data_IF_253441602168
#
_entry.id   IF_253441602168
#
_cell.length_a   1.000
_cell.length_b   1.000
_cell.length_c   1.000
_cell.angle_alpha   90.00
_cell.angle_beta   90.00
_cell.angle_gamma   90.00
#
_symmetry.space_group_name_H-M   'P 1'
#
loop_
_entity.id
_entity.type
_entity.pdbx_description
1 polymer ?
#
# COMPACT_ATOMS: atom_id res chain seq x y z
N UNK A 1 -32.06 43.97 -45.68
CA UNK A 1 -32.21 43.06 -44.84
C UNK A 1 -32.87 42.05 -44.62
N UNK A 2 -32.00 41.03 -45.59
CA UNK A 2 -32.26 39.84 -45.57
C UNK A 2 -30.77 38.74 -45.82
N UNK A 3 -30.31 38.38 -45.07
CA UNK A 3 -28.87 38.23 -44.57
C UNK A 3 -28.95 37.60 -43.26
N UNK A 4 -29.53 37.91 -42.26
CA UNK A 4 -29.62 37.31 -40.87
C UNK A 4 -30.46 36.05 -40.86
N UNK A 5 -30.97 35.38 -41.59
CA UNK A 5 -31.78 33.74 -41.17
C UNK A 5 -30.77 32.76 -41.75
N UNK A 6 -29.70 32.72 -41.80
CA UNK A 6 -29.18 31.78 -43.29
C UNK A 6 -28.38 30.93 -42.17
N UNK A 7 -27.64 31.95 -40.46
CA UNK A 7 -26.32 31.03 -40.33
C UNK A 7 -27.54 30.41 -38.91
N UNK A 8 -28.55 30.82 -38.42
CA UNK A 8 -29.23 29.98 -37.39
C UNK A 8 -29.28 28.66 -37.93
N UNK A 9 -29.35 27.94 -39.20
CA UNK A 9 -29.62 26.34 -39.65
C UNK A 9 -28.58 25.59 -39.60
N UNK A 10 -27.35 26.68 -40.06
CA UNK A 10 -25.93 25.61 -40.27
C UNK A 10 -25.44 25.07 -38.46
N UNK A 11 -25.88 25.83 -37.59
CA UNK A 11 -25.34 25.34 -35.78
C UNK A 11 -26.68 23.90 -35.66
N UNK A 12 -27.70 23.62 -36.70
CA UNK A 12 -28.40 21.96 -36.16
C UNK A 12 -27.66 20.94 -37.21
N UNK A 13 -26.12 20.70 -37.25
CA UNK A 13 -25.78 19.27 -36.95
C UNK A 13 -26.51 18.13 -36.52
N UNK A 14 -27.18 17.78 -36.74
CA UNK A 14 -27.83 16.83 -35.87
C UNK A 14 -26.68 15.45 -36.21
N UNK A 15 -26.30 15.34 -35.18
CA UNK A 15 -25.09 13.92 -34.62
C UNK A 15 -25.84 12.79 -34.82
N UNK A 16 -26.20 12.12 -36.21
CA UNK A 16 -26.78 11.00 -36.29
C UNK A 16 -26.02 9.71 -35.14
N UNK A 17 -25.30 10.21 -34.65
CA UNK A 17 -24.87 9.25 -33.61
C UNK A 17 -25.47 9.22 -32.00
N UNK A 18 -26.40 10.33 -32.11
CA UNK A 18 -27.00 11.02 -30.60
C UNK A 18 -28.70 10.10 -30.63
N UNK A 19 -29.28 8.74 -31.92
CA UNK A 19 -29.90 8.16 -31.59
C UNK A 19 -30.50 7.70 -30.63
N UNK A 20 -29.79 7.19 -29.42
CA UNK A 20 -29.31 6.54 -28.19
C UNK A 20 -30.02 7.88 -27.32
N UNK A 21 -29.83 8.67 -27.42
CA UNK A 21 -30.89 9.66 -25.90
C UNK A 21 -32.07 9.03 -25.71
N UNK A 22 -32.38 8.42 -25.01
CA UNK A 22 -33.43 7.79 -24.29
C UNK A 22 -34.01 9.33 -24.40
N UNK A 23 -35.53 9.27 -25.41
CA UNK A 23 -36.39 9.57 -24.72
C UNK A 23 -36.99 9.29 -23.46
N UNK A 24 -36.71 10.35 -22.09
CA UNK A 24 -37.02 10.17 -21.15
C UNK A 24 -38.38 10.52 -21.47
N UNK A 25 -39.25 10.07 -21.77
CA UNK A 25 -40.88 10.54 -21.69
C UNK A 25 -41.47 10.24 -20.04
N UNK A 26 -40.81 11.14 -19.72
CA UNK A 26 -41.23 11.48 -18.19
C UNK A 26 -42.75 11.26 -17.41
N UNK A 27 -43.57 11.15 -18.82
CA UNK A 27 -44.46 11.92 -18.25
C UNK A 27 -46.16 10.85 -18.15
N UNK A 28 -45.56 9.41 -18.02
CA UNK A 28 -46.49 8.31 -17.64
C UNK A 28 -46.25 7.40 -16.92
N UNK A 29 -45.60 7.48 -15.94
CA UNK A 29 -45.59 6.79 -14.43
C UNK A 29 -45.50 7.44 -13.28
N UNK A 30 -46.31 8.49 -13.05
CA UNK A 30 -46.50 9.77 -11.95
C UNK A 30 -46.83 8.67 -10.81
N UNK A 31 -47.14 7.55 -10.35
CA UNK A 31 -47.51 6.94 -9.13
C UNK A 31 -47.36 6.29 -8.52
N UNK A 32 -46.12 5.29 -8.57
CA UNK A 32 -45.45 4.32 -8.39
C UNK A 32 -43.75 4.47 -8.65
N UNK A 33 -43.41 5.37 -8.70
CA UNK A 33 -41.98 5.97 -8.45
C UNK A 33 -41.12 6.24 -7.35
N UNK A 34 -41.89 6.45 -6.53
CA UNK A 34 -41.44 6.93 -5.19
C UNK A 34 -41.02 5.66 -4.54
N UNK A 35 -41.53 4.53 -4.08
CA UNK A 35 -41.00 3.32 -3.84
C UNK A 35 -39.65 2.66 -4.62
N UNK A 36 -39.64 2.86 -5.84
CA UNK A 36 -38.78 2.01 -6.45
C UNK A 36 -37.54 2.96 -6.18
N UNK A 37 -37.46 4.23 -6.48
CA UNK A 37 -36.40 5.16 -6.22
C UNK A 37 -36.02 5.07 -5.07
N UNK A 38 -36.88 4.91 -3.99
CA UNK A 38 -35.91 4.66 -2.43
C UNK A 38 -35.32 2.97 -2.57
N UNK A 39 -36.12 2.13 -2.97
CA UNK A 39 -35.13 0.81 -3.56
C UNK A 39 -34.14 1.00 -3.44
N UNK A 40 -33.84 1.62 -5.35
CA UNK A 40 -33.00 1.94 -6.11
C UNK A 40 -31.66 2.78 -4.94
N UNK A 41 -32.53 3.34 -4.03
CA UNK A 41 -31.10 4.22 -2.94
C UNK A 41 -30.75 3.47 -2.22
N UNK A 42 -31.63 2.48 -1.94
CA UNK A 42 -31.16 1.72 -0.41
C UNK A 42 -30.25 0.76 -1.51
N UNK A 43 -30.38 0.31 -2.43
CA UNK A 43 -29.29 -0.86 -3.10
C UNK A 43 -28.01 -0.34 -3.59
N UNK A 44 -28.20 1.32 -3.53
CA UNK A 44 -26.88 1.46 -3.93
C UNK A 44 -26.15 1.80 -2.91
N UNK A 45 -26.63 2.12 -1.64
CA UNK A 45 -26.03 2.36 -0.52
C UNK A 45 -25.33 1.01 0.04
N UNK A 46 -26.21 -0.21 -0.15
CA UNK A 46 -26.41 -1.39 0.78
C UNK A 46 -24.87 -2.00 -0.41
N UNK A 47 -24.69 -1.66 -1.91
CA UNK A 47 -23.69 -2.13 -2.59
C UNK A 47 -22.40 -1.53 -1.76
N UNK A 48 -22.48 -0.31 -1.61
CA UNK A 48 -21.17 0.73 -1.23
C UNK A 48 -20.74 -0.01 -0.02
N UNK A 49 -21.51 -0.23 0.83
CA UNK A 49 -21.30 -0.88 2.34
C UNK A 49 -20.83 -2.40 2.37
N UNK A 50 -21.15 -2.72 1.16
CA UNK A 50 -20.63 -4.40 0.81
C UNK A 50 -19.18 -4.09 0.02
N UNK A 51 -19.04 -3.13 -0.89
CA UNK A 51 -17.79 -2.83 -1.77
C UNK A 51 -17.14 -2.09 -0.55
N UNK A 52 -17.34 -1.20 0.75
CA UNK A 52 -16.28 -1.21 1.71
C UNK A 52 -15.53 -1.63 2.71
N UNK A 53 -16.60 -2.73 2.88
CA UNK A 53 -16.04 -4.12 3.74
C UNK A 53 -15.55 -5.28 3.28
N UNK A 54 -15.50 -4.99 1.68
CA UNK A 54 -14.34 -6.05 0.82
C UNK A 54 -12.98 -5.39 0.88
N UNK A 55 -13.13 -4.29 0.40
CA UNK A 55 -12.02 -3.27 0.08
C UNK A 55 -11.18 -3.25 1.66
N UNK A 56 -11.78 -2.87 2.62
CA UNK A 56 -11.41 -2.60 3.93
C UNK A 56 -10.62 -4.03 4.27
N UNK A 57 -11.78 -5.03 4.46
CA UNK A 57 -11.43 -6.09 4.75
C UNK A 57 -10.18 -6.94 4.20
N UNK A 58 -10.06 -6.89 2.89
CA UNK A 58 -9.20 -6.80 2.33
C UNK A 58 -7.83 -5.89 2.33
N UNK A 59 -7.93 -5.08 2.52
CA UNK A 59 -6.73 -3.60 2.73
C UNK A 59 -6.02 -4.58 4.20
N UNK A 60 -7.21 -4.87 5.44
CA UNK A 60 -6.14 -5.45 7.12
C UNK A 60 -5.97 -6.69 6.55
N UNK A 61 -6.46 -7.40 5.78
CA UNK A 61 -6.01 -8.82 6.04
C UNK A 61 -4.68 -9.50 4.85
N UNK A 62 -4.73 -8.25 4.44
CA UNK A 62 -3.32 -8.28 3.28
C UNK A 62 -2.28 -7.64 3.87
N UNK A 63 -2.60 -6.77 4.79
CA UNK A 63 -1.72 -6.22 5.85
C UNK A 63 -1.17 -6.72 6.92
N UNK A 64 -2.15 -7.70 7.67
CA UNK A 64 -2.15 -8.77 8.52
C UNK A 64 -0.79 -9.86 7.95
N UNK A 65 -1.26 -10.56 6.82
CA UNK A 65 -0.52 -11.46 6.06
C UNK A 65 0.71 -10.94 5.38
N UNK A 66 0.91 -9.59 5.40
CA UNK A 66 2.36 -9.06 4.98
C UNK A 66 3.32 -9.23 6.25
N UNK A 67 2.99 -8.57 7.42
CA UNK A 67 3.24 -8.34 8.58
C UNK A 67 3.86 -9.95 9.50
N UNK A 68 2.81 -10.90 8.86
CA UNK A 68 3.59 -12.22 9.51
C UNK A 68 4.68 -13.07 8.71
N UNK A 69 4.53 -12.28 7.41
CA UNK A 69 5.58 -12.93 6.32
C UNK A 69 6.92 -12.28 6.53
N UNK A 70 6.57 -10.66 6.70
CA UNK A 70 7.76 -9.92 7.49
C UNK A 70 8.52 -10.46 8.86
N UNK A 71 7.84 -10.78 10.12
CA UNK A 71 7.92 -11.57 11.05
C UNK A 71 8.58 -12.78 10.95
N UNK A 72 8.40 -13.39 10.10
CA UNK A 72 9.36 -14.81 9.68
C UNK A 72 10.34 -14.46 8.94
N UNK A 73 10.63 -13.79 8.11
CA UNK A 73 11.60 -13.10 8.13
C UNK A 73 13.13 -12.91 8.95
N UNK A 74 11.94 -11.99 9.97
CA UNK A 74 13.21 -11.93 10.99
C UNK A 74 13.54 -12.80 11.75
N UNK A 75 12.58 -14.46 12.19
CA UNK A 75 12.89 -14.93 12.82
C UNK A 75 14.13 -15.92 12.15
N UNK A 76 14.12 -16.50 11.19
CA UNK A 76 15.13 -16.56 10.50
C UNK A 76 16.31 -16.41 10.52
N UNK A 77 16.31 -14.67 10.40
CA UNK A 77 17.56 -14.11 10.44
C UNK A 77 18.41 -13.94 11.57
N UNK A 78 17.61 -14.45 12.56
CA UNK A 78 17.92 -14.55 14.15
C UNK A 78 18.71 -15.81 14.81
N UNK A 79 18.25 -17.19 13.90
CA UNK A 79 18.42 -18.24 14.06
C UNK A 79 19.76 -18.89 13.80
N UNK A 80 20.25 -18.22 12.71
CA UNK A 80 21.72 -19.37 12.40
C UNK A 80 21.48 -20.81 11.59
N UNK A 81 20.85 -21.60 12.02
CA UNK A 81 20.58 -22.61 11.66
C UNK A 81 20.55 -22.48 9.73
N UNK A 82 21.82 -22.91 9.85
CA UNK A 82 21.97 -23.98 8.23
C UNK A 82 21.15 -23.96 7.02
N UNK A 83 20.12 -23.44 7.11
CA UNK A 83 18.81 -23.74 5.56
C UNK A 83 18.60 -22.02 5.27
N UNK A 84 19.77 -21.81 4.32
CA UNK A 84 19.35 -20.17 3.57
C UNK A 84 18.10 -20.45 2.86
N UNK A 85 17.57 -21.84 2.20
CA UNK A 85 16.60 -21.99 1.73
C UNK A 85 15.60 -21.55 2.12
N UNK A 86 14.83 -21.64 3.29
CA UNK A 86 13.47 -21.01 3.80
C UNK A 86 13.98 -19.68 3.62
N UNK A 87 14.77 -19.14 4.15
CA UNK A 87 14.54 -17.46 4.13
C UNK A 87 14.56 -16.94 2.78
N UNK A 88 15.83 -17.83 1.54
CA UNK A 88 15.64 -17.29 0.01
C UNK A 88 14.27 -17.03 -0.75
N UNK A 89 13.20 -18.26 -0.01
CA UNK A 89 12.23 -18.77 -0.51
C UNK A 89 11.02 -17.61 -0.33
N UNK A 90 11.12 -17.07 1.14
CA UNK A 90 10.27 -16.15 1.72
C UNK A 90 10.33 -14.73 1.07
N UNK A 91 11.82 -14.41 1.08
CA UNK A 91 12.34 -13.08 0.57
C UNK A 91 12.16 -13.27 -1.20
N UNK A 92 11.85 -14.23 -1.82
CA UNK A 92 11.80 -14.31 -3.26
C UNK A 92 9.78 -14.05 -3.66
N UNK A 93 9.42 -14.86 -2.40
CA UNK A 93 7.97 -14.40 -2.15
C UNK A 93 7.18 -13.50 -2.06
N UNK A 94 8.09 -12.82 -1.17
CA UNK A 94 7.97 -11.03 -0.75
C UNK A 94 8.10 -10.59 -1.73
N UNK A 95 9.35 -10.16 -2.58
CA UNK A 95 9.57 -9.22 -3.98
C UNK A 95 8.25 -9.58 -4.73
N UNK A 96 8.20 -10.99 -5.10
CA UNK A 96 6.78 -11.71 -6.24
C UNK A 96 5.45 -10.47 -5.45
N UNK A 97 5.14 -10.83 -4.93
CA UNK A 97 4.30 -9.81 -4.21
C UNK A 97 4.04 -9.02 -4.09
N UNK A 98 5.04 -7.66 -3.77
CA UNK A 98 5.55 -6.47 -4.46
C UNK A 98 5.78 -6.24 -5.86
N UNK A 99 5.98 -6.60 -6.63
CA UNK A 99 6.11 -7.10 -8.10
C UNK A 99 5.15 -6.91 -8.54
N UNK A 100 4.21 -7.47 -8.68
CA UNK A 100 2.75 -7.89 -9.08
C UNK A 100 2.04 -6.41 -8.96
N UNK A 101 1.38 -5.63 -8.68
CA UNK A 101 1.28 -4.23 -9.08
C UNK A 101 1.40 -3.85 -10.08
N UNK A 102 3.15 -3.79 -10.16
CA UNK A 102 3.87 -3.03 -11.13
C UNK A 102 3.60 -3.68 -12.48
N UNK A 103 3.35 -5.38 -12.14
CA UNK A 103 3.24 -6.25 -14.03
C UNK A 103 1.95 -6.23 -14.22
N UNK A 104 0.93 -5.87 -13.30
CA UNK A 104 -0.23 -5.49 -13.98
C UNK A 104 -0.49 -4.19 -14.70
N UNK A 105 0.49 -3.02 -14.03
CA UNK A 105 0.59 -1.82 -14.31
C UNK A 105 1.18 -1.72 -16.04
N UNK A 106 1.93 -2.44 -16.33
CA UNK A 106 2.82 -3.11 -17.68
C UNK A 106 1.70 -3.70 -18.43
N UNK A 107 1.00 -4.48 -18.14
CA UNK A 107 0.05 -5.26 -19.15
C UNK A 107 -0.97 -4.08 -19.50
N UNK A 108 -1.15 -3.71 -18.30
CA UNK A 108 -2.03 -2.32 -19.08
C UNK A 108 -1.75 -1.33 -19.97
N UNK A 109 -0.35 -0.82 -19.31
CA UNK A 109 0.17 0.04 -19.90
C UNK A 109 0.93 -0.44 -21.51
N UNK A 110 1.10 -1.75 -21.56
CA UNK A 110 1.35 -2.37 -22.49
C UNK A 110 -0.17 -2.17 -23.64
N UNK A 111 -0.79 -2.69 -23.26
CA UNK A 111 -2.53 -2.70 -23.85
C UNK A 111 -2.91 -1.94 -24.48
N UNK A 112 -2.58 -0.21 -23.64
CA UNK A 112 -2.50 1.06 -24.19
C UNK A 112 -1.73 1.21 -25.18
N UNK A 113 -0.50 0.97 -25.21
CA UNK A 113 0.58 1.54 -25.96
C UNK A 113 0.32 0.89 -27.25
N UNK A 114 -0.01 -0.63 -27.60
CA UNK A 114 -0.39 -1.14 -28.40
C UNK A 114 -1.68 -0.88 -29.23
N UNK A 115 -3.01 -0.62 -28.53
CA UNK A 115 -4.35 0.07 -29.64
C UNK A 115 -4.59 0.96 -29.04
N UNK A 116 -3.44 2.27 -28.55
CA UNK A 116 -3.68 3.31 -27.95
C UNK A 116 -3.05 4.66 -28.73
N UNK A 117 -2.88 6.26 -28.74
CA UNK A 117 -2.65 7.15 -29.61
C UNK A 117 -1.30 7.09 -29.09
N UNK A 118 -0.14 7.10 -30.38
CA UNK A 118 1.17 7.35 -29.40
C UNK A 118 1.31 8.85 -29.66
N UNK A 119 1.70 9.04 -28.72
CA UNK A 119 2.44 10.27 -28.37
C UNK A 119 3.83 10.13 -27.22
N UNK A 120 4.94 10.26 -27.91
CA UNK A 120 6.16 10.37 -26.95
C UNK A 120 6.57 11.28 -26.21
N UNK A 121 6.78 10.81 -25.11
CA UNK A 121 7.05 11.98 -23.94
C UNK A 121 8.17 12.30 -24.32
N UNK A 122 8.32 13.74 -23.81
CA UNK A 122 9.71 14.54 -23.68
C UNK A 122 10.86 13.73 -22.75
N UNK A 123 12.11 13.50 -23.07
CA UNK A 123 13.21 13.05 -22.36
C UNK A 123 13.49 13.52 -20.93
N UNK A 124 13.08 14.69 -20.98
CA UNK A 124 13.30 15.08 -19.47
C UNK A 124 12.53 15.10 -18.27
N UNK A 125 10.80 14.39 -18.93
CA UNK A 125 9.88 13.86 -18.18
C UNK A 125 9.83 12.63 -17.99
N UNK A 126 10.45 11.87 -18.85
CA UNK A 126 10.88 10.36 -18.69
C UNK A 126 11.82 10.43 -17.33
N UNK A 127 13.16 10.97 -17.39
CA UNK A 127 13.97 10.72 -16.67
C UNK A 127 13.51 11.15 -14.70
N UNK A 128 12.34 12.37 -14.86
CA UNK A 128 11.94 12.67 -13.27
C UNK A 128 10.65 11.74 -12.73
N UNK A 129 9.83 11.21 -13.93
CA UNK A 129 9.24 9.87 -13.28
C UNK A 129 9.77 9.02 -12.89
N UNK A 130 11.05 8.47 -14.05
CA UNK A 130 11.92 7.18 -13.50
C UNK A 130 12.61 7.37 -12.09
N UNK A 131 13.00 8.87 -11.78
CA UNK A 131 13.59 8.69 -10.71
C UNK A 131 12.85 8.91 -9.04
N UNK A 132 11.66 9.53 -9.37
CA UNK A 132 10.52 9.46 -8.53
C UNK A 132 10.17 8.00 -8.28
N UNK A 133 10.33 7.59 -9.21
CA UNK A 133 9.68 5.76 -9.07
C UNK A 133 10.47 5.40 -8.96
N UNK A 134 11.73 5.40 -8.84
CA UNK A 134 12.88 4.34 -8.10
C UNK A 134 12.99 5.26 -6.69
N UNK A 135 12.92 6.06 -6.12
CA UNK A 135 13.27 6.53 -4.82
C UNK A 135 11.77 6.08 -4.41
N UNK A 136 10.68 6.12 -4.82
CA UNK A 136 9.49 5.42 -3.99
C UNK A 136 9.86 3.57 -4.40
N UNK A 137 10.29 3.31 -4.95
CA UNK A 137 10.82 1.27 -5.20
C UNK A 137 11.55 1.31 -4.07
N UNK A 138 12.35 2.13 -4.03
CA UNK A 138 13.67 1.61 -3.16
C UNK A 138 13.22 2.01 -1.61
N UNK A 139 12.69 3.15 -1.40
CA UNK A 139 11.62 3.33 0.18
C UNK A 139 10.82 2.10 0.49
N UNK A 140 10.11 2.04 -0.72
CA UNK A 140 8.86 0.71 -0.35
C UNK A 140 10.04 -0.70 0.05
N UNK A 141 10.81 -0.87 -0.70
CA UNK A 141 12.02 -2.22 -0.06
C UNK A 141 11.98 -2.55 0.85
N UNK A 142 13.14 -0.93 1.26
CA UNK A 142 13.33 -0.95 2.47
C UNK A 142 12.71 -0.99 3.51
N UNK A 143 11.14 0.10 3.53
CA UNK A 143 9.92 -0.12 4.79
C UNK A 143 9.96 -1.95 4.71
N UNK A 144 9.76 -3.01 3.59
CA UNK A 144 9.53 -3.80 3.81
C UNK A 144 10.24 -5.30 4.25
N UNK A 145 11.40 -4.95 3.84
CA UNK A 145 12.61 -5.73 4.12
C UNK A 145 13.42 -5.55 5.48
N UNK A 146 13.93 -3.69 5.66
CA UNK A 146 14.57 -3.69 6.71
C UNK A 146 13.23 -3.31 7.91
N UNK A 147 12.63 -2.44 7.82
CA UNK A 147 11.56 -1.56 8.65
C UNK A 147 11.01 -2.57 9.54
N UNK A 148 9.93 -3.40 8.80
CA UNK A 148 8.69 -4.31 9.30
C UNK A 148 9.11 -5.14 10.05
N UNK A 149 10.24 -5.75 9.74
CA UNK A 149 11.01 -7.06 10.46
C UNK A 149 11.57 -6.23 11.83
N UNK A 150 11.52 -5.32 12.07
CA UNK A 150 12.17 -4.55 12.81
C UNK A 150 11.06 -4.32 14.30
N UNK A 151 9.83 -4.09 14.15
CA UNK A 151 8.64 -3.27 14.19
C UNK A 151 7.42 -4.60 14.74
N UNK A 152 7.09 -3.77 16.01
CA UNK A 152 5.87 -4.80 16.23
C UNK A 152 4.77 -4.62 15.05
N UNK A 153 3.75 -5.40 15.28
CA UNK A 153 2.39 -5.36 14.05
C UNK A 153 1.82 -3.97 14.40
N UNK A 154 1.60 -3.30 16.13
CA UNK A 154 1.03 -2.52 15.80
C UNK A 154 1.81 -1.04 15.87
N UNK A 155 3.23 -1.44 16.03
CA UNK A 155 3.98 -0.49 15.79
C UNK A 155 4.07 0.44 14.33
N UNK A 156 4.28 -1.07 13.26
CA UNK A 156 4.19 -1.37 11.73
C UNK A 156 2.49 -0.55 11.37
N UNK A 157 1.92 -0.82 12.49
CA UNK A 157 0.67 -0.07 12.03
C UNK A 157 0.81 1.65 11.92
N UNK A 158 1.59 1.90 13.13
CA UNK A 158 1.65 3.62 13.64
C UNK A 158 2.42 3.84 12.76
N UNK A 159 3.42 3.36 11.98
CA UNK A 159 4.61 3.94 11.36
C UNK A 159 4.14 4.12 9.94
N UNK A 160 3.63 2.88 9.29
CA UNK A 160 2.66 2.69 8.14
C UNK A 160 1.30 4.50 7.93
N UNK A 161 1.07 4.21 9.01
CA UNK A 161 0.00 5.34 9.37
C UNK A 161 0.03 6.93 8.94
N UNK A 162 1.36 7.26 9.31
CA UNK A 162 2.26 8.05 9.27
C UNK A 162 2.91 8.40 8.10
N UNK A 163 3.02 7.84 7.09
CA UNK A 163 3.41 7.36 5.46
C UNK A 163 2.82 8.69 4.86
N UNK A 164 1.55 8.77 4.91
CA UNK A 164 0.96 9.87 4.34
C UNK A 164 1.49 11.70 4.39
N UNK A 165 2.34 11.96 5.29
CA UNK A 165 2.82 13.02 6.21
C UNK A 165 2.86 14.54 5.01
N UNK A 166 3.43 13.93 3.75
CA UNK A 166 3.97 15.26 2.72
C UNK A 166 2.74 15.08 1.70
N UNK A 167 1.84 14.49 1.36
CA UNK A 167 0.13 14.99 1.12
C UNK A 167 -0.43 15.67 2.47
N UNK A 168 -0.39 15.16 3.65
CA UNK A 168 -1.37 16.34 4.27
C UNK A 168 -0.70 17.65 4.26
N UNK A 169 -0.05 17.00 4.62
CA UNK A 169 1.37 19.17 4.77
C UNK A 169 0.61 20.20 3.66
N UNK A 170 0.91 19.00 2.22
CA UNK A 170 0.55 19.94 1.06
C UNK A 170 -1.00 20.44 1.17
N UNK A 171 -1.57 19.52 1.19
CA UNK A 171 -3.64 19.42 1.27
C UNK A 171 -3.53 20.91 2.54
N UNK A 172 -2.88 20.84 3.39
CA UNK A 172 -2.89 21.86 4.45
C UNK A 172 -2.45 23.08 4.03
N UNK A 173 -1.40 23.53 2.98
CA UNK A 173 -1.03 24.38 2.01
C UNK A 173 -1.70 25.24 1.72
N UNK A 174 -2.32 24.06 0.63
CA UNK A 174 -3.35 24.44 -0.58
C UNK A 174 -4.61 25.44 -0.21
N UNK A 175 -5.04 24.62 1.30
CA UNK A 175 -6.42 25.00 1.60
C UNK A 175 -6.49 26.41 2.55
N UNK A 176 -5.19 26.97 2.40
CA UNK A 176 -5.47 28.59 3.31
C UNK A 176 -5.05 29.22 2.26
N UNK A 177 -5.13 29.31 1.31
CA UNK A 177 -5.46 30.16 0.41
C UNK A 177 -6.69 30.64 -0.14
N UNK A 178 -7.78 29.37 0.11
CA UNK A 178 -9.06 29.55 -0.76
C UNK A 178 -10.00 30.19 0.15
N UNK A 179 -9.81 29.99 1.78
CA UNK A 179 -10.93 30.59 2.30
C UNK A 179 -10.94 31.39 3.66
N UNK A 180 -11.50 32.26 4.04
CA UNK A 180 -11.82 32.39 5.07
C UNK A 180 -12.77 33.38 5.80
N UNK A 181 -13.61 32.48 5.34
CA UNK A 181 -15.35 33.17 5.91
C UNK A 181 -16.53 31.54 5.75
N UNK A 182 -16.06 30.80 6.51
CA UNK A 182 -17.08 29.70 7.02
C UNK A 182 -17.16 28.99 8.34
N UNK A 183 -17.73 28.67 9.12
CA UNK A 183 -17.61 27.80 10.14
C UNK A 183 -16.97 26.10 9.67
N UNK A 184 -17.63 25.45 8.74
CA UNK A 184 -17.77 23.96 8.12
C UNK A 184 -15.92 24.00 8.05
N UNK A 185 -14.89 25.47 7.38
CA UNK A 185 -13.55 25.07 6.89
C UNK A 185 -13.26 25.21 7.91
N UNK A 186 -13.39 26.01 8.97
CA UNK A 186 -12.40 25.90 10.46
C UNK A 186 -12.46 24.40 10.97
N UNK A 187 -13.24 23.94 11.30
CA UNK A 187 -13.33 22.63 11.44
C UNK A 187 -12.71 21.42 10.22
N UNK A 188 -12.98 21.59 9.54
CA UNK A 188 -11.88 20.96 8.42
C UNK A 188 -10.42 21.17 8.24
N UNK A 189 -9.95 22.22 8.24
CA UNK A 189 -8.52 22.96 9.00
C UNK A 189 -8.10 22.35 10.22
N UNK A 190 -8.71 22.34 11.37
CA UNK A 190 -8.34 21.83 12.80
C UNK A 190 -8.01 20.23 12.60
N UNK A 191 -9.16 19.41 11.75
CA UNK A 191 -9.12 18.34 11.23
C UNK A 191 -7.39 17.90 10.73
N UNK A 192 -7.42 18.27 9.54
CA UNK A 192 -6.19 18.44 9.07
C UNK A 192 -4.81 18.74 9.59
N UNK A 193 -4.53 19.54 10.18
CA UNK A 193 -3.62 20.14 11.33
C UNK A 193 -3.49 19.02 12.30
N UNK A 194 -4.47 18.12 12.70
CA UNK A 194 -4.45 17.32 13.81
C UNK A 194 -3.86 15.80 13.20
N UNK A 195 -4.64 15.46 12.00
CA UNK A 195 -3.68 14.48 11.05
C UNK A 195 -2.44 14.50 11.08
N UNK A 196 -2.02 16.07 10.64
CA UNK A 196 -0.48 15.89 10.12
C UNK A 196 0.49 15.49 11.64
N UNK A 197 -0.36 16.67 12.74
CA UNK A 197 0.37 15.94 13.96
C UNK A 197 0.38 14.31 14.79
N UNK A 198 -0.86 14.27 14.38
CA UNK A 198 -0.78 12.72 14.18
C UNK A 198 0.35 11.70 13.29
N UNK A 199 0.35 11.86 11.99
CA UNK A 199 1.29 11.37 11.13
C UNK A 199 2.75 11.53 11.90
N UNK A 200 2.67 12.74 11.97
CA UNK A 200 4.57 13.57 12.76
C UNK A 200 4.82 12.57 13.59
N UNK A 201 3.77 12.30 14.48
CA UNK A 201 4.26 11.71 15.88
C UNK A 201 4.40 10.33 15.21
N UNK A 202 3.76 9.53 14.53
CA UNK A 202 3.80 8.30 14.59
C UNK A 202 4.97 8.17 13.43
N UNK A 203 5.54 9.02 12.53
CA UNK A 203 6.70 8.96 11.57
C UNK A 203 8.01 9.14 13.03
N UNK A 204 8.15 10.31 13.84
CA UNK A 204 9.29 10.26 14.69
C UNK A 204 8.81 9.69 15.97
N UNK A 205 8.01 9.10 16.50
CA UNK A 205 7.44 8.83 17.85
C UNK A 205 7.95 7.38 17.79
N UNK A 206 8.00 6.80 16.80
CA UNK A 206 8.21 5.17 16.43
C UNK A 206 9.64 5.20 16.43
N UNK A 207 10.73 5.53 15.55
CA UNK A 207 11.91 5.45 15.50
C UNK A 207 12.65 5.65 17.14
N UNK A 208 12.56 7.07 17.52
CA UNK A 208 12.93 7.59 18.57
C UNK A 208 12.79 6.66 19.86
N UNK A 209 11.30 6.03 19.95
CA UNK A 209 11.35 4.98 20.96
C UNK A 209 12.33 3.84 21.20
N UNK A 210 12.40 3.40 19.78
CA UNK A 210 13.07 2.05 19.60
C UNK A 210 14.56 2.50 19.68
N UNK A 211 14.93 4.18 19.37
CA UNK A 211 16.55 4.07 19.99
C UNK A 211 16.80 4.48 21.30
N UNK A 212 15.42 4.99 21.64
CA UNK A 212 16.15 5.31 23.53
C UNK A 212 15.71 4.07 24.50
N UNK A 213 15.32 2.05 23.98
CA UNK A 213 15.35 1.25 24.17
C UNK A 213 16.00 0.61 23.74
N UNK A 214 17.19 0.79 23.12
CA UNK A 214 18.66 0.03 22.65
C UNK A 214 18.17 -0.54 21.38
N UNK A 215 16.97 -0.72 21.06
CA UNK A 215 16.43 -1.88 20.29
C UNK A 215 17.20 -1.41 18.76
N UNK A 216 17.66 -0.29 18.31
CA UNK A 216 18.09 0.01 16.74
C UNK A 216 18.73 0.77 16.97
N UNK A 217 19.93 0.79 15.82
CA UNK A 217 20.92 1.98 16.01
C UNK A 217 20.70 3.01 15.36
N UNK A 218 21.24 4.29 15.56
CA UNK A 218 20.86 5.63 15.12
C UNK A 218 20.68 5.75 13.58
N UNK A 219 21.52 5.07 13.24
CA UNK A 219 21.59 4.64 11.30
C UNK A 219 20.24 4.40 10.97
N UNK A 220 19.44 3.19 11.44
CA UNK A 220 18.34 2.52 10.57
C UNK A 220 17.32 3.69 11.22
N UNK A 221 17.46 4.46 12.26
CA UNK A 221 16.54 5.50 12.32
C UNK A 221 16.26 6.38 11.70
N UNK A 222 17.23 7.08 11.00
CA UNK A 222 17.05 7.88 10.50
C UNK A 222 16.74 7.61 8.83
N UNK A 223 17.19 6.17 8.33
CA UNK A 223 16.50 5.62 7.09
C UNK A 223 15.09 5.12 7.47
N UNK A 224 14.64 4.94 8.64
CA UNK A 224 13.47 4.60 8.93
C UNK A 224 12.35 6.09 8.42
N UNK A 225 13.23 6.97 9.27
CA UNK A 225 12.53 8.97 8.84
C UNK A 225 12.53 8.90 7.25
N UNK A 226 13.78 8.89 7.09
CA UNK A 226 13.64 9.07 5.54
C UNK A 226 13.09 8.44 4.05
N UNK A 227 12.85 7.27 4.47
CA UNK A 227 12.00 6.52 3.84
C UNK A 227 10.81 7.04 3.81
N UNK A 228 10.15 6.96 5.46
CA UNK A 228 9.08 7.32 4.99
C UNK A 228 8.52 8.56 4.69
N UNK A 229 9.08 9.71 4.89
CA UNK A 229 9.20 11.35 4.04
C UNK A 229 9.09 10.74 2.39
N UNK A 230 10.01 9.95 1.78
CA UNK A 230 10.76 10.19 0.34
C UNK A 230 9.39 9.21 0.11
N UNK A 231 9.04 8.39 0.84
CA UNK A 231 7.62 7.23 0.20
C UNK A 231 6.47 8.13 0.02
N UNK A 232 6.74 8.64 0.73
CA UNK A 232 4.68 9.96 0.41
C UNK A 232 5.17 10.86 -0.73
N UNK A 233 6.37 11.00 -1.04
CA UNK A 233 6.84 11.70 -2.60
C UNK A 233 5.84 11.24 -3.71
N UNK A 234 5.46 10.21 -3.41
CA UNK A 234 4.84 9.68 -4.76
C UNK A 234 3.59 10.00 -4.37
N UNK A 235 2.48 10.89 -3.08
CA UNK A 235 1.49 10.83 -3.85
C UNK A 235 1.21 12.51 -3.30
N UNK A 236 2.26 13.28 -3.89
CA UNK A 236 2.18 14.66 -3.99
C UNK A 236 1.94 15.20 -4.90
N UNK A 237 1.82 14.43 -6.23
CA UNK A 237 1.14 15.08 -7.64
C UNK A 237 -0.48 15.53 -7.45
N UNK A 238 -1.20 14.11 -7.02
CA UNK A 238 -2.44 14.06 -6.40
C UNK A 238 -2.85 15.37 -5.75
N UNK A 239 -2.23 16.41 -4.83
CA UNK A 239 -2.48 17.35 -3.77
C UNK A 239 -2.06 18.68 -4.75
N UNK A 240 -1.05 18.34 -5.78
CA UNK A 240 -0.98 20.02 -6.25
C UNK A 240 -1.55 20.22 -7.45
N UNK A 241 -2.50 19.42 -7.95
CA UNK A 241 -3.64 19.95 -8.63
C UNK A 241 -4.34 20.33 -8.58
N UNK A 242 -4.44 20.35 -7.14
CA UNK A 242 -5.23 22.23 -6.70
C UNK A 242 -4.85 23.20 -6.48
N UNK A 243 -3.03 22.92 -6.02
CA UNK A 243 -2.71 24.29 -5.49
C UNK A 243 -1.74 25.36 -6.77
N UNK A 244 -2.38 25.37 -7.91
CA UNK A 244 -2.02 25.87 -9.08
C UNK A 244 -1.02 27.23 -9.12
N UNK A 245 -1.53 27.99 -7.99
CA UNK A 245 -0.85 29.04 -7.59
C UNK A 245 0.81 29.76 -7.06
N UNK A 246 1.48 28.65 -6.82
CA UNK A 246 2.55 28.99 -6.43
C UNK A 246 3.63 28.87 -7.69
N UNK A 247 4.46 30.06 -8.45
CA UNK A 247 5.26 29.83 -9.14
C UNK A 247 6.11 28.97 -9.46
N UNK A 248 6.68 28.97 -8.38
CA UNK A 248 7.78 27.55 -8.72
C UNK A 248 7.61 26.16 -8.91
N UNK A 249 6.08 25.55 -8.22
CA UNK A 249 5.91 24.49 -8.61
C UNK A 249 5.43 24.54 -10.27
N UNK A 250 4.92 25.17 -10.52
CA UNK A 250 4.30 25.38 -11.78
C UNK A 250 5.39 25.69 -12.78
N UNK A 251 6.43 25.53 -12.45
CA UNK A 251 7.45 25.60 -13.30
C UNK A 251 8.23 23.96 -13.74
N UNK A 252 8.19 23.38 -12.42
CA UNK A 252 8.64 22.10 -12.45
C UNK A 252 7.58 20.67 -12.89
N UNK A 253 6.33 21.25 -12.51
CA UNK A 253 5.16 20.10 -12.47
C UNK A 253 4.29 20.69 -13.73
N UNK A 254 4.56 21.85 -14.79
CA UNK A 254 3.48 22.13 -15.79
C UNK A 254 4.45 21.04 -17.17
N UNK A 255 5.50 20.22 -16.90
CA UNK A 255 5.82 18.97 -17.27
C UNK A 255 4.99 18.46 -17.97
N UNK A 256 4.42 17.87 -16.07
CA UNK A 256 3.87 16.72 -15.70
C UNK A 256 2.47 16.62 -16.12
N UNK A 257 1.66 17.77 -16.23
CA UNK A 257 0.20 17.63 -16.37
C UNK A 257 0.02 17.31 -17.56
N UNK A 258 0.46 17.65 -18.87
CA UNK A 258 0.87 16.53 -19.85
C UNK A 258 1.06 14.67 -20.14
N UNK A 259 1.76 14.51 -18.75
CA UNK A 259 1.52 12.68 -18.81
C UNK A 259 0.97 11.65 -18.71
N UNK A 260 -0.72 12.61 -18.61
CA UNK A 260 -1.77 11.87 -17.86
C UNK A 260 -1.95 10.97 -19.31
N UNK A 261 -1.39 10.73 -20.88
CA UNK A 261 -1.86 10.57 -21.87
C UNK A 261 -0.80 10.01 -22.43
N UNK A 262 0.53 9.45 -21.93
CA UNK A 262 1.91 8.93 -22.32
C UNK A 262 1.95 7.20 -21.94
N UNK A 263 1.16 6.37 -22.40
CA UNK A 263 1.20 5.09 -22.12
C UNK A 263 2.27 4.02 -22.27
N UNK A 264 3.52 5.21 -23.38
CA UNK A 264 4.40 4.74 -23.44
C UNK A 264 5.69 5.30 -22.17
N UNK A 265 5.40 5.94 -21.49
CA UNK A 265 6.14 6.23 -20.11
C UNK A 265 5.41 5.40 -19.00
N UNK A 266 4.44 5.55 -18.74
CA UNK A 266 4.35 4.22 -18.08
C UNK A 266 4.30 2.59 -18.44
N UNK A 267 4.97 2.64 -19.52
CA UNK A 267 5.22 1.26 -20.24
C UNK A 267 6.70 1.07 -19.63
N UNK A 268 7.76 2.40 -20.06
CA UNK A 268 9.01 2.23 -19.70
C UNK A 268 9.54 1.94 -18.18
N UNK A 269 8.80 2.97 -17.40
CA UNK A 269 8.61 3.02 -16.08
C UNK A 269 8.04 1.75 -15.14
N UNK A 270 7.41 1.40 -15.74
CA UNK A 270 6.51 -0.33 -15.12
C UNK A 270 7.30 -1.03 -15.47
N UNK A 271 8.37 -1.64 -16.76
CA UNK A 271 9.51 -2.16 -17.05
C UNK A 271 10.80 -1.95 -16.17
N UNK A 272 11.37 -0.69 -16.13
CA UNK A 272 11.85 -0.12 -15.42
C UNK A 272 11.84 -1.11 -14.29
N UNK A 273 10.98 -0.45 -13.20
CA UNK A 273 11.06 -1.00 -12.20
C UNK A 273 11.20 -2.84 -11.71
N UNK A 274 10.54 -3.53 -12.60
CA UNK A 274 10.98 -4.98 -12.64
C UNK A 274 11.99 -5.41 -12.74
N UNK A 275 12.69 -4.77 -13.99
CA UNK A 275 14.65 -5.04 -13.69
C UNK A 275 14.77 -4.52 -12.56
N UNK A 276 14.76 -3.24 -12.02
CA UNK A 276 15.00 -2.93 -10.33
C UNK A 276 14.55 -3.73 -9.04
N UNK A 277 13.94 -4.53 -9.63
CA UNK A 277 13.33 -5.07 -8.67
C UNK A 277 13.90 -6.73 -8.48
N UNK A 278 14.29 -6.91 -9.93
CA UNK A 278 15.25 -8.32 -10.09
C UNK A 278 16.56 -8.09 -9.79
N UNK A 279 17.13 -6.96 -10.06
CA UNK A 279 18.68 -6.59 -10.16
C UNK A 279 18.62 -6.50 -8.96
N UNK A 280 18.13 -5.42 -7.80
CA UNK A 280 18.81 -4.69 -6.37
C UNK A 280 18.01 -5.51 -5.54
N UNK A 281 17.54 -6.55 -5.65
CA UNK A 281 16.60 -7.21 -4.36
C UNK A 281 17.60 -8.56 -4.06
N UNK A 282 18.57 -9.07 -4.74
CA UNK A 282 19.52 -9.74 -4.06
C UNK A 282 20.93 -9.19 -3.80
N UNK A 283 20.80 -7.96 -4.27
CA UNK A 283 22.06 -6.92 -3.98
C UNK A 283 22.16 -6.20 -3.15
N UNK A 284 20.65 -5.35 -2.36
CA UNK A 284 20.03 -4.77 -1.24
C UNK A 284 19.91 -5.17 -0.40
N UNK A 285 19.02 -5.72 -0.38
CA UNK A 285 17.82 -6.39 0.45
C UNK A 285 18.36 -7.57 1.22
N UNK A 286 18.73 -8.22 0.69
CA UNK A 286 19.42 -9.83 0.87
C UNK A 286 20.72 -10.42 0.51
N UNK A 287 21.63 -9.54 1.06
CA UNK A 287 22.95 -10.10 0.39
C UNK A 287 23.75 -11.40 0.85
N UNK A 288 23.73 -12.32 0.26
CA UNK A 288 24.05 -13.74 0.42
C UNK A 288 23.01 -14.48 0.25
N UNK A 289 21.78 -14.25 -0.53
CA UNK A 289 21.10 -15.05 -1.10
C UNK A 289 21.66 -15.92 -2.44
N UNK A 290 21.29 -17.17 -2.37
CA UNK A 290 22.16 -17.87 -3.57
C UNK A 290 20.91 -17.31 -5.22
N UNK A 291 21.75 -17.71 -6.15
CA UNK A 291 20.70 -17.92 -7.46
C UNK A 291 19.39 -18.82 -7.64
N UNK A 292 18.27 -18.26 -7.92
CA UNK A 292 16.94 -18.20 -7.62
C UNK A 292 16.95 -19.61 -8.49
N UNK A 293 17.55 -20.16 -9.44
CA UNK A 293 17.67 -21.38 -10.50
C UNK A 293 18.19 -22.55 -9.55
N UNK A 294 19.56 -21.41 -8.54
CA UNK A 294 19.89 -23.04 -7.28
C UNK A 294 19.02 -23.33 -6.32
N UNK A 295 18.87 -22.20 -5.85
CA UNK A 295 17.51 -22.56 -4.45
C UNK A 295 16.60 -23.69 -5.08
N UNK A 296 15.79 -23.44 -6.14
CA UNK A 296 14.65 -24.42 -6.47
C UNK A 296 14.90 -25.57 -7.03
N UNK A 297 15.90 -25.27 -7.25
CA UNK A 297 16.95 -26.98 -7.63
C UNK A 297 17.40 -27.68 -6.42
N UNK A 298 17.30 -27.32 -5.80
CA UNK A 298 17.88 -27.80 -4.38
C UNK A 298 16.86 -28.24 -3.37
N UNK A 299 16.23 -27.82 -3.48
CA UNK A 299 14.88 -28.75 -2.85
C UNK A 299 14.49 -29.88 -3.10
N UNK A 300 15.05 -31.08 -2.82
CA UNK A 300 14.88 -32.69 -2.81
C UNK A 300 13.37 -32.62 -2.75
N UNK A 301 12.63 -33.45 -3.84
CA UNK A 301 11.50 -33.41 -3.96
C UNK A 301 10.54 -34.56 -2.72
N UNK A 302 11.44 -34.80 -2.00
CA UNK A 302 11.11 -35.42 -0.53
C UNK A 302 10.23 -35.37 0.28
N UNK A 303 10.00 -34.33 0.32
CA UNK A 303 9.26 -33.40 1.07
C UNK A 303 7.54 -33.26 1.29
N UNK A 304 7.37 -33.74 -0.12
CA UNK A 304 5.65 -34.15 -0.71
C UNK A 304 5.23 -35.44 -0.13
N UNK A 305 6.04 -36.29 0.66
CA UNK A 305 5.69 -37.21 0.35
C UNK A 305 5.28 -37.80 2.08
N UNK A 306 5.48 -36.80 3.10
CA UNK A 306 5.65 -37.33 4.15
C UNK A 306 4.30 -36.63 5.41
N UNK A 307 3.02 -36.89 4.60
CA UNK A 307 1.80 -36.32 5.47
C UNK A 307 1.43 -38.37 5.60
N UNK A 308 2.18 -38.57 6.59
CA UNK A 308 1.65 -40.04 6.98
C UNK A 308 2.40 -40.07 8.58
N UNK A 309 1.70 -39.43 9.26
CA UNK A 309 2.10 -39.58 10.75
C UNK A 309 1.36 -41.07 11.17
N UNK A 310 1.98 -41.90 11.14
CA UNK A 310 1.63 -42.79 12.03
C UNK A 310 2.44 -42.52 13.61
N UNK A 311 1.15 -42.83 14.51
CA UNK A 311 1.72 -43.80 16.03
C UNK A 311 1.65 -42.49 17.00
N UNK A 312 1.85 -42.85 18.09
CA UNK A 312 1.28 -44.46 18.79
C UNK A 312 -0.10 -44.35 19.87
N UNK A 313 -0.78 -45.37 20.50
CA UNK A 313 -1.25 -45.80 21.35
C UNK A 313 -0.66 -45.76 22.77
N UNK A 314 -1.71 -45.25 23.67
CA UNK A 314 -1.62 -45.03 25.28
C UNK A 314 -1.53 -46.58 25.54
N UNK A 315 -0.23 -46.91 26.46
CA UNK A 315 -0.54 -48.43 27.01
C UNK A 315 0.95 -47.49 28.55
N UNK A 316 0.39 -48.24 29.25
CA UNK A 316 1.30 -48.15 30.86
C UNK A 316 1.63 -47.04 31.98
N UNK A 317 1.07 -47.03 32.81
CA UNK A 317 0.65 -48.16 33.64
C UNK A 317 1.87 -48.75 33.94
N UNK A 318 2.60 -47.97 35.68
CA UNK A 318 3.04 -48.65 36.79
C UNK A 318 3.98 -48.05 37.65
N UNK A 319 4.25 -47.59 38.79
CA UNK A 319 4.92 -47.45 39.73
C UNK A 319 6.24 -47.19 39.56
N UNK A 320 7.26 -46.51 39.62
CA UNK A 320 8.36 -46.75 40.44
C UNK A 320 8.87 -44.98 41.17
N UNK A 321 9.28 -45.20 42.64
CA UNK A 321 9.87 -44.11 43.61
C UNK A 321 11.18 -44.29 43.46
N UNK A 322 11.66 -43.19 42.21
CA UNK A 322 13.35 -42.75 43.17
C UNK A 322 12.99 -41.21 43.13
N UNK A 323 13.81 -40.89 45.15
CA UNK A 323 14.55 -39.81 45.10
C UNK A 323 15.09 -38.95 44.10
N UNK A 324 14.78 -37.62 44.90
CA UNK A 324 15.41 -36.15 45.20
C UNK A 324 16.92 -36.50 44.31
N UNK A 325 16.97 -35.51 43.61
CA UNK A 325 18.74 -34.57 43.40
C UNK A 325 17.94 -33.49 42.44
N UNK A 326 18.33 -32.35 43.84
CA UNK A 326 18.55 -30.68 43.31
C UNK A 326 18.76 -30.73 42.01
N UNK A 327 18.36 -29.93 41.19
CA UNK A 327 18.94 -28.69 40.01
C UNK A 327 17.74 -27.79 40.06
N UNK A 328 18.51 -26.41 40.74
CA UNK A 328 17.69 -25.50 40.57
C UNK A 328 17.42 -24.92 38.88
N UNK A 329 16.19 -24.97 38.26
CA UNK A 329 15.41 -24.31 36.97
C UNK A 329 14.27 -24.04 37.28
N UNK A 330 14.91 -22.23 36.99
CA UNK A 330 13.60 -21.34 37.53
C UNK A 330 12.55 -21.45 36.46
N UNK A 331 11.45 -21.22 37.16
CA UNK A 331 10.01 -21.55 36.10
C UNK A 331 9.70 -20.44 35.66
N UNK A 332 10.09 -20.97 33.83
CA UNK A 332 9.42 -20.13 32.90
C UNK A 332 7.81 -19.77 33.00
N UNK A 333 7.34 -19.22 33.38
CA UNK A 333 5.79 -18.75 33.67
C UNK A 333 5.56 -18.42 31.94
N UNK A 334 5.03 -19.50 31.59
CA UNK A 334 4.12 -18.93 29.88
C UNK A 334 2.89 -18.48 30.77
N UNK A 335 2.70 -17.55 30.50
CA UNK A 335 0.98 -16.57 30.46
C UNK A 335 0.30 -17.57 29.59
N UNK A 336 -0.55 -18.21 30.07
CA UNK A 336 -1.48 -18.81 29.36
C UNK A 336 -2.55 -18.25 28.83
N UNK A 337 -3.10 -18.72 27.29
CA UNK A 337 -3.63 -17.81 26.39
C UNK A 337 -4.91 -17.59 26.24
N UNK A 338 -5.32 -17.31 28.18
CA UNK A 338 -6.83 -16.30 28.33
C UNK A 338 -6.43 -15.12 28.39
N UNK A 339 -5.65 -14.59 28.73
CA UNK A 339 -5.31 -12.90 28.89
C UNK A 339 -5.36 -12.00 27.73
N UNK A 340 -5.48 -12.94 26.54
CA UNK A 340 -5.13 -11.86 25.07
C UNK A 340 -6.81 -11.17 24.60
N UNK A 341 -7.43 -12.24 25.44
CA UNK A 341 -9.26 -11.65 24.70
C UNK A 341 -9.83 -10.31 25.90
N UNK A 342 -9.19 -10.03 27.03
CA UNK A 342 -10.41 -9.48 28.25
C UNK A 342 -9.34 -7.95 27.94
N UNK A 343 -8.67 -8.10 27.55
CA UNK A 343 -7.77 -6.36 27.62
C UNK A 343 -8.53 -5.82 26.12
N UNK A 344 -9.66 -6.11 25.53
CA UNK A 344 -10.19 -5.04 24.50
C UNK A 344 -11.23 -4.42 24.75
N UNK A 345 -11.80 -4.82 26.15
CA UNK A 345 -12.90 -3.78 26.63
C UNK A 345 -12.58 -2.88 27.97
N UNK A 346 -11.84 -2.31 27.87
CA UNK A 346 -11.34 -1.59 28.52
C UNK A 346 -10.63 -0.06 28.13
N UNK A 347 -11.10 0.77 27.25
CA UNK A 347 -10.58 1.95 26.82
C UNK A 347 -12.13 2.47 25.82
N UNK A 348 -12.86 3.51 26.45
CA UNK A 348 -13.99 4.72 25.88
C UNK A 348 -13.26 5.11 24.92
N UNK A 349 -13.84 5.25 23.85
CA UNK A 349 -13.40 6.40 22.34
C UNK A 349 -14.80 6.22 22.19
#
# INVERSE_FOLDING_TARGET
>A
MEESIDQRDEQRKFNYWDIFRKDVSEQRLTRKSSLSDKIFKGLKLFVYVILFLLVFGGAVVSRAALQILTDQLYLESKTNYTVNLEKDAISYFLLFIISIPDGVKLILSLMQFLFGKRQSPSCMQLIVVILKECLHFFCLGTIVFKVMPLLNAVEVCAYLSGIPLVPSFLHSISYRKKCFLGGRHLCKQMLNILSIILQAAAVFAVPIYKVTNDQISSTDTFLMIFCAVCFSVRWFETYFKYSRESSFFRKLFAYEDREKTHAASSLVTSLFRLVLAVALFPTFFSPGVTNPVETFSSRPLSVLTSTAVPTPCLDLSKNTTVQLQNTTILPCNLPSSKAFVDDWLLYPF
#
